data_IF_895257291242
#
_entry.id   IF_895257291242
#
_cell.length_a   1.000
_cell.length_b   1.000
_cell.length_c   1.000
_cell.angle_alpha   90.00
_cell.angle_beta   90.00
_cell.angle_gamma   90.00
#
_symmetry.space_group_name_H-M   'P 1'
#
loop_
_entity.id
_entity.type
_entity.pdbx_description
1 polymer ?
#
# COMPACT_ATOMS: atom_id res chain seq x y z
N UNK A 1 -28.71 15.80 -18.30
CA UNK A 1 -29.17 15.62 -17.34
C UNK A 1 -27.92 16.13 -16.31
N UNK A 2 -28.14 17.27 -15.18
CA UNK A 2 -27.39 17.51 -14.43
C UNK A 2 -26.92 16.27 -13.14
N UNK A 3 -26.12 15.90 -12.54
CA UNK A 3 -25.93 15.35 -11.28
C UNK A 3 -26.28 15.36 -10.14
N UNK A 4 -27.01 14.90 -9.34
CA UNK A 4 -27.80 15.61 -8.14
C UNK A 4 -26.72 15.95 -7.42
N UNK A 5 -26.50 16.91 -6.33
CA UNK A 5 -26.13 17.34 -5.37
C UNK A 5 -25.19 16.32 -4.02
N UNK A 6 -26.35 15.02 -3.75
CA UNK A 6 -25.79 13.87 -3.08
C UNK A 6 -24.71 13.42 -3.96
N UNK A 7 -24.91 12.88 -5.25
CA UNK A 7 -23.92 12.41 -5.69
C UNK A 7 -22.48 13.08 -6.14
N UNK A 8 -22.59 14.45 -6.49
CA UNK A 8 -21.68 15.62 -6.10
C UNK A 8 -20.92 15.61 -5.21
N UNK A 9 -21.55 15.28 -3.85
CA UNK A 9 -20.90 15.52 -2.34
C UNK A 9 -20.57 13.96 -2.19
N UNK A 10 -21.06 13.00 -2.19
CA UNK A 10 -20.28 11.55 -2.35
C UNK A 10 -19.24 11.34 -3.27
N UNK A 11 -19.30 11.87 -4.71
CA UNK A 11 -17.96 12.33 -5.70
C UNK A 11 -16.87 13.04 -4.86
N UNK A 12 -17.15 13.83 -4.59
CA UNK A 12 -16.22 15.20 -3.86
C UNK A 12 -15.71 14.01 -2.48
N UNK A 13 -16.27 13.39 -1.97
CA UNK A 13 -15.93 12.96 -0.57
C UNK A 13 -14.76 11.67 -1.10
N UNK A 14 -15.86 10.84 -1.80
CA UNK A 14 -14.20 9.11 -2.63
C UNK A 14 -12.66 10.06 -3.57
N UNK A 15 -12.40 11.57 -3.84
CA UNK A 15 -11.71 12.22 -4.57
C UNK A 15 -10.98 12.30 -3.27
N UNK A 16 -11.88 12.94 -2.71
CA UNK A 16 -10.79 13.51 -1.24
C UNK A 16 -10.01 12.58 0.06
N UNK A 17 -10.83 11.16 -0.24
CA UNK A 17 -10.70 10.07 0.49
C UNK A 17 -9.78 9.51 -0.55
N UNK A 18 -9.21 8.94 -1.57
CA UNK A 18 -8.26 8.99 -2.33
C UNK A 18 -7.00 9.71 -2.23
N UNK A 19 -7.36 10.99 -2.50
CA UNK A 19 -6.34 12.32 -2.36
C UNK A 19 -5.27 12.46 -1.14
N UNK A 20 -6.34 11.87 -0.14
CA UNK A 20 -5.61 11.77 1.24
C UNK A 20 -4.76 10.79 1.42
N UNK A 21 -5.19 9.39 0.88
CA UNK A 21 -4.61 8.01 0.50
C UNK A 21 -3.09 8.34 0.14
N UNK A 22 -3.32 8.86 -0.85
CA UNK A 22 -1.74 9.37 -1.90
C UNK A 22 -1.08 9.85 -1.17
N UNK A 23 -1.45 11.24 -0.36
CA UNK A 23 -0.61 11.79 0.49
C UNK A 23 0.01 10.88 1.63
N UNK A 24 -0.65 9.91 2.27
CA UNK A 24 0.05 9.07 3.35
C UNK A 24 1.30 8.48 2.75
N UNK A 25 0.97 7.92 1.50
CA UNK A 25 2.06 6.64 1.03
C UNK A 25 2.41 7.84 1.02
N UNK A 26 2.57 8.56 0.29
CA UNK A 26 3.87 9.43 -0.22
C UNK A 26 4.78 9.74 1.10
N UNK A 27 4.06 10.14 2.24
CA UNK A 27 4.70 10.77 3.32
C UNK A 27 5.56 9.31 4.01
N UNK A 28 4.38 7.93 4.13
CA UNK A 28 5.59 6.62 4.69
C UNK A 28 6.77 6.61 3.56
N UNK A 29 6.22 6.54 2.38
CA UNK A 29 7.72 6.46 1.41
C UNK A 29 9.08 7.23 1.79
N UNK A 30 9.07 8.22 1.64
CA UNK A 30 9.73 9.52 2.82
C UNK A 30 10.50 9.04 3.57
N UNK A 31 9.60 8.72 4.64
CA UNK A 31 9.92 8.36 5.54
C UNK A 31 11.12 7.28 5.97
N UNK A 32 10.19 6.36 5.43
CA UNK A 32 11.82 5.19 4.62
C UNK A 32 12.83 5.20 4.26
N UNK A 33 12.52 6.00 3.10
CA UNK A 33 14.06 6.80 2.30
C UNK A 33 14.77 7.69 3.70
N UNK A 34 13.95 9.14 4.30
CA UNK A 34 14.75 9.28 5.16
C UNK A 34 15.73 8.50 6.44
N UNK A 35 15.51 7.94 6.71
CA UNK A 35 16.20 6.43 7.64
C UNK A 35 16.85 5.90 6.66
N UNK A 36 18.16 5.73 6.65
CA UNK A 36 19.00 5.29 5.92
C UNK A 36 19.46 3.45 6.73
N UNK A 37 18.61 2.96 7.33
CA UNK A 37 18.67 1.80 7.94
C UNK A 37 17.35 1.10 7.34
N UNK A 38 16.20 1.54 7.78
CA UNK A 38 14.90 1.33 7.61
C UNK A 38 14.74 0.77 6.47
N UNK A 39 14.16 -0.75 5.99
CA UNK A 39 13.87 -1.97 4.80
C UNK A 39 12.48 -1.95 4.57
N UNK A 40 11.99 -1.30 3.59
CA UNK A 40 10.39 -1.83 3.14
C UNK A 40 10.23 -3.01 2.79
N UNK A 41 8.71 -3.86 3.44
CA UNK A 41 9.18 -4.52 3.05
C UNK A 41 7.92 -5.03 1.55
N UNK A 42 8.51 -5.85 0.55
CA UNK A 42 7.91 -6.22 -0.78
C UNK A 42 7.12 -7.72 -0.23
N UNK A 43 5.78 -7.44 -0.70
CA UNK A 43 4.98 -9.23 -0.37
C UNK A 43 5.60 -9.62 -1.70
N UNK A 44 6.48 -11.25 -1.08
CA UNK A 44 6.78 -11.57 -1.96
C UNK A 44 5.58 -13.07 -2.89
N UNK A 45 4.42 -12.96 -2.60
CA UNK A 45 3.13 -13.26 -3.33
C UNK A 45 2.34 -12.21 -4.25
N UNK A 46 2.33 -10.98 -3.78
CA UNK A 46 1.49 -10.39 -4.53
C UNK A 46 2.12 -8.92 -5.09
N UNK A 47 3.10 -8.41 -4.86
CA UNK A 47 4.08 -7.37 -4.99
C UNK A 47 4.02 -5.74 -4.29
N UNK A 48 2.55 -6.49 -3.20
CA UNK A 48 2.71 -5.16 -1.96
C UNK A 48 3.87 -4.53 -1.88
N UNK A 49 3.84 -3.11 -1.30
CA UNK A 49 5.18 -2.63 -0.20
C UNK A 49 4.48 -2.43 1.03
N UNK A 50 5.15 -2.72 2.10
CA UNK A 50 4.91 -2.24 3.36
C UNK A 50 5.03 -0.64 3.93
N UNK A 51 4.47 0.21 3.76
CA UNK A 51 4.35 1.33 3.64
C UNK A 51 3.56 1.88 5.63
N UNK A 52 4.50 2.62 6.58
CA UNK A 52 3.78 2.56 7.98
C UNK A 52 3.51 1.08 8.26
N UNK A 53 2.15 1.21 8.01
CA UNK A 53 1.06 -0.05 8.43
C UNK A 53 0.02 -1.00 7.49
N UNK A 54 0.35 -0.55 6.26
CA UNK A 54 -0.77 -0.32 5.12
C UNK A 54 0.42 -1.17 4.42
N UNK A 55 -0.09 -2.17 3.59
CA UNK A 55 0.42 -3.35 2.07
C UNK A 55 -0.44 -2.70 0.83
N UNK A 56 0.72 -1.16 0.42
CA UNK A 56 -0.12 -0.93 -0.91
C UNK A 56 0.56 -1.09 -2.39
N UNK A 57 -0.47 -1.58 -3.50
CA UNK A 57 0.02 -2.18 -4.62
C UNK A 57 0.97 -1.24 -4.91
N UNK A 58 2.33 -2.01 -5.55
CA UNK A 58 2.70 -0.75 -6.76
C UNK A 58 2.69 -0.12 -7.14
N UNK A 59 1.69 -0.25 -8.54
CA UNK A 59 0.80 0.92 -9.12
C UNK A 59 0.53 1.94 -8.45
N UNK A 60 -0.18 1.79 -7.59
CA UNK A 60 -0.27 3.25 -6.89
C UNK A 60 0.38 4.12 -5.99
N UNK A 61 1.80 3.63 -6.03
CA UNK A 61 3.06 4.13 -5.59
C UNK A 61 3.51 5.30 -6.65
N UNK A 62 3.93 6.23 -6.55
CA UNK A 62 4.59 7.14 -7.77
C UNK A 62 5.86 6.59 -8.09
N UNK A 63 5.75 6.36 -9.66
CA UNK A 63 7.40 5.69 -9.48
C UNK A 63 8.31 6.38 -9.57
N UNK A 64 8.83 7.31 -9.48
CA UNK A 64 9.77 8.09 -8.43
C UNK A 64 10.20 7.61 -7.16
N UNK A 65 9.19 7.27 -6.25
CA UNK A 65 9.37 6.59 -5.19
C UNK A 65 9.97 5.14 -5.31
N UNK A 66 9.04 4.28 -6.37
CA UNK A 66 9.40 3.07 -6.70
C UNK A 66 10.81 2.42 -6.65
N UNK A 67 11.60 3.82 -7.43
CA UNK A 67 12.91 3.69 -8.11
C UNK A 67 13.98 3.72 -6.77
N UNK A 68 13.90 4.82 -5.79
CA UNK A 68 14.63 5.18 -4.78
C UNK A 68 14.08 3.78 -3.80
N UNK A 69 13.05 3.29 -3.60
CA UNK A 69 12.78 1.58 -3.07
C UNK A 69 13.95 0.74 -3.53
N UNK A 70 13.47 0.90 -5.11
CA UNK A 70 15.02 -0.24 -5.35
C UNK A 70 16.30 -0.86 -4.42
N UNK A 71 16.55 -2.10 -4.07
CA UNK A 71 17.58 -1.77 -3.08
C UNK A 71 17.37 -1.73 -2.32
N UNK A 72 16.68 -0.97 -1.17
CA UNK A 72 15.68 -0.81 -0.16
C UNK A 72 14.55 -1.81 0.58
N UNK A 73 14.87 -2.44 -0.55
CA UNK A 73 13.09 -3.78 -0.06
C UNK A 73 13.78 -5.01 0.68
N UNK A 74 13.41 -5.54 1.53
CA UNK A 74 13.33 -6.81 2.02
C UNK A 74 11.84 -7.93 2.12
N UNK A 75 12.06 -9.19 1.33
CA UNK A 75 10.92 -9.94 1.48
C UNK A 75 9.69 -10.26 2.96
N UNK A 76 8.52 -10.23 2.51
CA UNK A 76 7.47 -10.30 3.78
C UNK A 76 6.22 -11.35 2.95
N UNK A 77 5.61 -11.59 3.60
CA UNK A 77 4.24 -11.87 3.40
C UNK A 77 3.02 -11.14 3.61
N UNK A 78 1.91 -10.32 2.95
CA UNK A 78 0.85 -9.40 3.59
C UNK A 78 -0.11 -10.33 4.19
N UNK A 79 -0.87 -9.38 5.03
CA UNK A 79 -2.46 -10.15 5.55
C UNK A 79 -3.29 -11.02 4.89
N UNK A 80 -3.44 -10.07 3.59
CA UNK A 80 -4.26 -10.58 2.80
C UNK A 80 -3.61 -12.13 2.42
N UNK A 81 -2.45 -12.02 1.55
CA UNK A 81 -1.74 -12.97 1.28
C UNK A 81 -1.49 -14.52 1.86
N UNK A 82 -1.46 -14.01 3.20
CA UNK A 82 -1.39 -14.83 4.82
C UNK A 82 -2.58 -15.77 4.57
N UNK A 83 -4.13 -15.07 4.76
CA UNK A 83 -4.77 -15.53 4.87
C UNK A 83 -5.58 -16.24 3.49
N UNK A 84 -5.03 -15.75 2.72
CA UNK A 84 -5.15 -17.17 1.51
C UNK A 84 -4.40 -17.95 1.50
N UNK A 85 -3.37 -17.88 1.73
CA UNK A 85 -2.27 -19.52 1.94
C UNK A 85 -3.06 -20.62 3.21
N UNK A 86 -3.36 -20.00 4.14
CA UNK A 86 -4.03 -20.15 5.39
C UNK A 86 -5.36 -21.07 4.98
N UNK A 87 -6.31 -20.27 4.19
CA UNK A 87 -7.10 -20.58 3.78
C UNK A 87 -7.34 -21.81 2.65
N UNK A 88 -6.05 -21.77 1.77
CA UNK A 88 -5.74 -22.53 0.74
C UNK A 88 -5.23 -23.96 1.20
N UNK A 89 -4.87 -24.02 2.52
CA UNK A 89 -4.34 -25.22 3.15
C UNK A 89 -2.60 -25.22 2.59
N UNK A 90 -2.28 -24.24 2.39
CA UNK A 90 -0.80 -24.22 1.74
C UNK A 90 -0.06 -23.39 3.01
N UNK A 91 -0.73 -22.52 4.50
CA UNK A 91 0.63 -22.20 5.53
C UNK A 91 -0.59 -22.88 6.25
N UNK A 92 0.27 -22.71 7.71
CA UNK A 92 -0.52 -22.35 8.97
C UNK A 92 -0.89 -21.70 9.52
N UNK A 93 -1.64 -21.28 10.33
CA UNK A 93 -2.07 -19.82 10.95
C UNK A 93 -1.16 -19.29 11.89
N UNK A 94 -0.39 -18.14 12.06
CA UNK A 94 0.35 -17.25 12.90
C UNK A 94 -0.52 -16.64 14.04
N UNK A 95 0.26 -17.42 14.93
CA UNK A 95 -0.84 -16.83 16.19
C UNK A 95 -0.16 -15.58 16.54
#
# INVERSE_FOLDING_TARGET
MTPSVVTRSHQARRDSERTIARSQHLLAARRALADPVTMVLRCAWCGRLSLDDDWVPEDEIPSFVGHLLDGRTTHGICRRCTRKLVRDGVSKPID
#
